data_IF_278883454452
#
_entry.id   IF_278883454452
#
_cell.length_a   1.000
_cell.length_b   1.000
_cell.length_c   1.000
_cell.angle_alpha   90.00
_cell.angle_beta   90.00
_cell.angle_gamma   90.00
#
_symmetry.space_group_name_H-M   'P 1'
#
loop_
_entity.id
_entity.type
_entity.pdbx_description
1 polymer ?
#
# COMPACT_ATOMS: atom_id res chain seq x y z
N UNK A 1 32.59 5.44 41.52
CA UNK A 1 33.16 6.49 40.33
C UNK A 1 33.40 5.62 39.08
N UNK A 2 34.01 4.35 39.13
CA UNK A 2 34.19 3.78 38.15
C UNK A 2 33.44 3.23 36.88
N UNK A 3 32.35 3.11 37.72
CA UNK A 3 30.96 2.20 36.62
C UNK A 3 30.48 3.57 36.04
N UNK A 4 30.35 5.00 35.91
CA UNK A 4 30.39 6.14 35.36
C UNK A 4 30.82 6.85 34.22
N UNK A 5 32.42 6.21 34.33
CA UNK A 5 33.42 6.22 33.40
C UNK A 5 33.24 5.63 31.96
N UNK A 6 32.60 3.97 32.47
CA UNK A 6 32.74 2.97 31.74
C UNK A 6 31.26 3.39 30.46
N UNK A 7 30.78 3.43 31.02
CA UNK A 7 29.30 3.97 30.48
C UNK A 7 29.58 5.13 29.50
N UNK A 8 30.11 6.47 29.72
CA UNK A 8 30.24 7.32 29.08
C UNK A 8 31.74 7.22 27.91
N UNK A 9 32.34 6.46 28.01
CA UNK A 9 33.64 6.01 27.33
C UNK A 9 33.12 4.94 26.26
N UNK A 10 31.80 3.97 26.80
CA UNK A 10 31.11 3.00 25.58
C UNK A 10 30.45 4.18 24.88
N UNK A 11 29.52 5.12 25.27
CA UNK A 11 28.40 6.30 24.91
C UNK A 11 29.55 6.82 23.89
N UNK A 12 30.95 7.43 24.14
CA UNK A 12 31.33 8.29 23.41
C UNK A 12 32.21 7.40 21.87
N UNK A 13 33.04 5.73 22.12
CA UNK A 13 32.92 5.22 21.48
C UNK A 13 31.95 4.95 20.60
N UNK A 14 30.86 5.07 20.63
CA UNK A 14 29.56 4.11 20.04
C UNK A 14 29.55 5.98 18.87
N UNK A 15 29.66 7.61 19.63
CA UNK A 15 29.33 8.27 18.88
C UNK A 15 30.68 8.39 17.76
N UNK A 16 31.54 8.43 18.34
CA UNK A 16 33.00 8.01 17.00
C UNK A 16 33.11 7.14 16.00
N UNK A 17 32.47 5.89 16.37
CA UNK A 17 31.56 5.02 14.90
C UNK A 17 30.93 5.66 14.31
N UNK A 18 29.75 6.26 15.01
CA UNK A 18 28.67 7.38 14.09
C UNK A 18 29.21 8.41 13.70
N UNK A 19 30.34 8.98 13.75
CA UNK A 19 30.61 9.64 13.20
C UNK A 19 32.58 9.45 11.88
N UNK A 20 32.69 8.65 12.59
CA UNK A 20 33.55 7.93 11.09
C UNK A 20 32.90 7.24 10.48
N UNK A 21 31.72 6.60 10.08
CA UNK A 21 30.71 6.58 9.37
C UNK A 21 30.36 7.38 8.41
N UNK A 22 29.87 8.96 8.54
CA UNK A 22 29.80 9.99 8.10
C UNK A 22 30.53 10.37 7.13
N UNK A 23 31.97 10.20 7.70
CA UNK A 23 33.43 10.59 7.00
C UNK A 23 33.64 10.05 5.35
N UNK A 24 32.84 8.79 5.29
CA UNK A 24 33.28 8.01 4.43
C UNK A 24 32.04 7.78 3.70
N UNK A 25 31.13 8.84 3.82
CA UNK A 25 29.59 9.32 3.09
C UNK A 25 29.95 10.11 1.54
N UNK A 26 31.44 10.06 1.17
CA UNK A 26 31.49 11.01 -0.24
C UNK A 26 31.55 9.83 -1.42
N UNK A 27 31.99 8.84 -1.11
CA UNK A 27 32.07 7.72 -2.50
C UNK A 27 31.34 6.36 -2.44
N UNK A 28 30.26 5.91 -3.10
CA UNK A 28 29.97 5.02 -3.99
C UNK A 28 29.69 3.58 -3.26
N UNK A 29 29.67 3.33 -1.66
CA UNK A 29 29.72 2.22 -1.09
C UNK A 29 27.80 2.14 -0.36
N UNK A 30 26.96 2.38 -1.01
CA UNK A 30 25.64 2.41 -0.85
C UNK A 30 25.18 0.98 0.43
N UNK A 31 25.94 -0.37 -0.32
CA UNK A 31 25.05 -1.57 0.50
C UNK A 31 25.59 -1.28 2.21
N UNK A 32 26.99 -0.52 2.62
CA UNK A 32 27.00 -0.36 3.84
C UNK A 32 26.30 0.29 4.49
N UNK A 33 25.94 1.47 4.04
CA UNK A 33 25.19 2.72 4.70
C UNK A 33 23.60 2.09 4.46
N UNK A 34 22.88 1.64 3.96
CA UNK A 34 21.63 0.50 3.87
C UNK A 34 22.02 -0.71 5.19
N UNK A 35 22.80 -1.17 5.00
CA UNK A 35 22.88 -2.56 6.25
C UNK A 35 22.74 -1.68 7.92
N UNK A 36 23.81 -0.31 7.87
CA UNK A 36 23.84 0.21 9.01
C UNK A 36 22.70 1.20 9.29
N UNK A 37 21.70 1.77 8.81
CA UNK A 37 20.13 2.37 8.67
C UNK A 37 19.25 0.89 9.16
N UNK A 38 19.04 0.05 8.28
CA UNK A 38 18.54 -1.69 8.26
C UNK A 38 18.70 -2.03 10.05
N UNK A 39 20.20 -2.41 10.66
CA UNK A 39 20.41 -2.57 11.80
C UNK A 39 19.92 -1.48 12.64
N UNK A 40 20.39 -0.28 12.33
CA UNK A 40 19.83 1.10 13.47
C UNK A 40 18.53 1.08 13.45
N UNK A 41 17.49 1.04 12.29
CA UNK A 41 15.59 0.81 12.47
C UNK A 41 15.92 -0.66 13.45
N UNK A 42 16.26 -2.12 13.05
CA UNK A 42 15.92 -3.02 13.90
C UNK A 42 16.51 -2.93 15.52
N UNK A 43 17.57 -2.40 15.79
CA UNK A 43 18.36 -2.14 17.11
C UNK A 43 17.11 -1.07 17.81
N UNK A 44 16.80 -0.27 17.23
CA UNK A 44 15.95 1.14 17.22
C UNK A 44 14.70 1.12 17.55
N UNK A 45 13.82 -0.04 16.86
CA UNK A 45 12.71 0.00 17.66
C UNK A 45 12.21 -0.23 18.91
N UNK A 46 10.88 0.05 19.32
CA UNK A 46 10.65 -0.08 20.86
C UNK A 46 10.26 -1.76 21.22
N UNK A 47 10.28 -2.38 20.28
CA UNK A 47 10.03 -3.77 20.37
C UNK A 47 11.42 -4.59 20.90
N UNK A 48 12.51 -4.02 20.57
CA UNK A 48 13.88 -4.56 21.34
C UNK A 48 13.67 -4.02 22.70
N UNK A 49 13.76 -2.39 22.84
CA UNK A 49 13.76 -2.25 24.24
C UNK A 49 12.60 -2.99 24.85
N UNK A 50 11.41 -3.39 24.29
CA UNK A 50 10.26 -4.40 24.76
C UNK A 50 10.81 -5.69 25.24
N UNK A 51 11.79 -5.73 24.99
CA UNK A 51 12.38 -7.42 24.98
C UNK A 51 11.67 -8.36 24.02
N UNK A 52 10.89 -8.30 22.86
CA UNK A 52 10.22 -8.63 21.84
C UNK A 52 10.89 -9.88 21.14
N UNK A 53 12.58 -9.50 21.04
CA UNK A 53 12.97 -9.98 20.49
C UNK A 53 14.43 -10.25 21.36
N UNK A 54 15.09 -11.34 21.72
CA UNK A 54 16.36 -11.04 22.49
C UNK A 54 18.01 -11.53 21.34
N UNK A 55 18.67 -11.23 21.91
CA UNK A 55 19.91 -10.57 21.11
C UNK A 55 20.61 -11.86 20.35
N UNK A 56 20.38 -13.19 20.53
CA UNK A 56 20.57 -14.28 19.53
C UNK A 56 19.55 -14.66 18.52
N UNK A 57 18.08 -13.76 18.47
CA UNK A 57 17.50 -13.69 17.33
C UNK A 57 17.48 -12.42 16.70
N UNK A 58 18.02 -11.72 17.26
CA UNK A 58 18.32 -9.90 16.99
C UNK A 58 19.83 -10.41 15.67
N UNK A 59 21.14 -11.26 16.28
CA UNK A 59 21.83 -11.79 15.89
C UNK A 59 22.13 -12.32 14.85
N UNK A 60 21.04 -13.23 14.27
CA UNK A 60 20.49 -14.15 13.30
C UNK A 60 19.46 -13.19 12.06
N UNK A 61 18.96 -12.48 12.75
CA UNK A 61 18.31 -11.77 11.40
C UNK A 61 19.11 -10.48 10.98
N UNK A 62 20.18 -9.76 11.81
CA UNK A 62 21.10 -9.13 10.89
C UNK A 62 22.28 -10.05 10.12
N UNK A 63 22.79 -10.99 10.56
CA UNK A 63 23.44 -11.98 9.32
C UNK A 63 22.56 -12.14 8.13
N UNK A 64 21.13 -12.40 8.49
CA UNK A 64 20.29 -12.65 7.28
C UNK A 64 20.21 -11.50 6.36
N UNK A 65 19.96 -10.13 6.97
CA UNK A 65 19.51 -9.09 6.01
C UNK A 65 21.19 -8.45 5.93
N UNK A 66 22.47 -8.77 6.20
CA UNK A 66 23.40 -8.34 5.38
C UNK A 66 24.10 -9.08 4.13
N UNK A 67 23.22 -10.80 4.19
CA UNK A 67 23.48 -11.52 3.20
C UNK A 67 22.26 -10.50 2.30
N UNK A 68 21.28 -10.11 2.41
CA UNK A 68 20.22 -9.48 1.49
C UNK A 68 20.47 -9.05 -0.16
N UNK A 69 20.58 -9.32 -0.94
CA UNK A 69 21.01 -9.14 -2.18
C UNK A 69 20.84 -7.43 -2.87
N UNK A 70 19.97 -6.97 -2.67
CA UNK A 70 19.00 -5.87 -2.95
C UNK A 70 20.17 -4.70 -3.05
N UNK A 71 21.43 -4.40 -2.87
CA UNK A 71 22.12 -3.56 -2.76
C UNK A 71 23.07 -3.41 -4.27
N UNK A 72 22.64 -3.95 -5.29
CA UNK A 72 22.89 -3.52 -6.34
C UNK A 72 21.44 -2.54 -7.50
N UNK A 73 20.74 -2.37 -6.63
CA UNK A 73 19.13 -1.68 -7.27
C UNK A 73 19.90 0.03 -6.61
N UNK A 74 20.68 0.04 -5.94
CA UNK A 74 20.57 1.46 -5.64
C UNK A 74 19.67 1.48 -4.70
N UNK A 75 19.30 1.13 -3.69
CA UNK A 75 18.28 1.59 -2.33
C UNK A 75 18.85 2.38 -1.61
N UNK A 76 17.58 3.46 -1.82
CA UNK A 76 17.69 4.70 -1.34
C UNK A 76 16.54 4.42 0.17
N UNK A 77 16.43 4.16 0.34
CA UNK A 77 14.97 3.70 1.68
C UNK A 77 14.92 2.24 2.17
N UNK A 78 14.70 2.01 3.47
CA UNK A 78 14.43 0.79 3.89
C UNK A 78 13.76 0.95 5.11
N UNK A 79 12.25 -0.31 5.50
CA UNK A 79 11.30 0.15 6.43
C UNK A 79 11.55 -1.20 7.14
N UNK A 80 11.67 -1.73 8.44
CA UNK A 80 11.21 -2.89 8.97
C UNK A 80 9.81 -2.92 9.96
N UNK A 81 9.12 -3.55 9.48
CA UNK A 81 7.99 -3.72 10.24
C UNK A 81 7.74 -4.98 11.01
N UNK A 82 7.59 -5.18 12.19
CA UNK A 82 7.01 -6.25 12.97
C UNK A 82 5.51 -6.51 13.47
N UNK A 83 5.09 -7.48 12.75
CA UNK A 83 3.89 -8.35 12.50
C UNK A 83 3.62 -9.71 12.55
N UNK A 84 2.56 -10.27 13.29
CA UNK A 84 1.99 -11.63 13.16
C UNK A 84 1.51 -11.85 11.70
N UNK A 85 2.33 -11.80 10.58
CA UNK A 85 1.47 -12.49 9.53
C UNK A 85 1.12 -14.04 9.40
N UNK A 86 2.16 -14.45 10.29
CA UNK A 86 1.81 -16.00 10.20
C UNK A 86 0.86 -16.25 11.02
N UNK A 87 0.24 -15.80 12.02
CA UNK A 87 -0.68 -16.12 12.49
C UNK A 87 -0.87 -17.09 13.78
N UNK A 88 0.88 -17.05 14.04
CA UNK A 88 0.95 -18.16 15.12
C UNK A 88 1.72 -17.46 16.52
N UNK A 89 1.35 -16.12 16.71
CA UNK A 89 1.36 -15.39 18.52
C UNK A 89 3.08 -15.03 18.10
N UNK A 90 4.16 -15.06 17.21
CA UNK A 90 5.27 -14.88 17.14
C UNK A 90 5.37 -13.96 15.82
N UNK A 91 5.81 -12.78 16.17
CA UNK A 91 6.00 -11.50 15.36
C UNK A 91 6.98 -11.99 14.07
N UNK A 92 6.44 -11.77 12.96
CA UNK A 92 7.09 -11.75 12.26
C UNK A 92 7.65 -10.37 11.46
N UNK A 93 9.01 -10.75 10.65
CA UNK A 93 9.61 -9.57 10.62
C UNK A 93 9.40 -8.95 8.94
N UNK A 94 9.27 -8.17 8.71
CA UNK A 94 8.88 -7.64 7.41
C UNK A 94 10.03 -6.34 7.04
N UNK A 95 10.80 -6.47 6.14
CA UNK A 95 12.04 -5.69 5.29
C UNK A 95 11.71 -5.54 3.90
N UNK A 96 10.93 -3.81 4.25
CA UNK A 96 10.64 -3.06 2.79
C UNK A 96 11.70 -2.48 2.26
N UNK A 97 12.47 -2.87 1.48
CA UNK A 97 13.28 -1.96 0.63
C UNK A 97 12.94 -0.79 -0.52
N UNK A 98 13.35 0.43 -0.70
CA UNK A 98 12.78 1.17 -1.85
C UNK A 98 13.77 1.57 -2.66
N UNK A 99 13.87 0.88 -4.28
CA UNK A 99 15.54 1.47 -4.83
C UNK A 99 15.17 3.35 -5.35
N UNK A 100 15.96 3.42 -5.73
CA UNK A 100 15.51 4.35 -6.69
C UNK A 100 14.75 5.08 -7.71
N UNK A 101 14.23 3.72 -8.02
CA UNK A 101 13.36 3.98 -9.44
C UNK A 101 11.73 3.76 -8.15
N UNK A 102 11.79 4.27 -7.16
CA UNK A 102 10.62 3.44 -5.95
C UNK A 102 10.16 2.63 -6.28
N UNK A 103 10.85 1.49 -6.68
CA UNK A 103 10.28 -0.36 -6.57
C UNK A 103 10.32 -0.64 -5.25
N UNK A 104 9.63 -1.29 -4.98
CA UNK A 104 9.46 -1.81 -3.41
C UNK A 104 9.84 -2.99 -3.65
N UNK A 105 10.43 -3.70 -2.82
CA UNK A 105 10.85 -5.43 -2.65
C UNK A 105 10.43 -5.22 -1.46
N UNK A 106 10.01 -6.66 -0.99
CA UNK A 106 9.20 -6.99 0.61
C UNK A 106 9.91 -8.49 1.01
N UNK A 107 10.63 -8.19 1.49
CA UNK A 107 11.25 -9.82 2.37
C UNK A 107 10.57 -10.09 3.83
N UNK A 108 9.81 -11.09 3.70
CA UNK A 108 9.40 -11.56 5.15
C UNK A 108 9.65 -12.87 5.63
N UNK A 109 10.51 -12.47 6.92
CA UNK A 109 11.27 -13.58 7.79
C UNK A 109 10.26 -14.19 8.89
N UNK A 110 10.46 -15.17 9.38
CA UNK A 110 10.06 -15.85 10.87
C UNK A 110 11.18 -15.99 11.30
N UNK A 111 10.93 -15.68 12.78
CA UNK A 111 12.17 -16.58 13.78
C UNK A 111 11.60 -17.58 14.91
N UNK A 112 12.17 -18.66 14.67
CA UNK A 112 12.53 -19.89 15.02
C UNK A 112 13.52 -20.15 16.21
N UNK A 113 13.95 -19.87 16.92
CA UNK A 113 14.68 -19.91 17.71
C UNK A 113 15.58 -19.26 17.61
N UNK A 114 16.74 -19.06 17.68
CA UNK A 114 18.13 -18.26 16.95
C UNK A 114 18.55 -18.21 15.51
N UNK A 115 17.36 -18.76 14.67
CA UNK A 115 17.02 -18.90 13.20
C UNK A 115 15.87 -17.85 12.50
N UNK A 116 16.84 -16.92 12.06
CA UNK A 116 15.87 -16.44 11.44
C UNK A 116 15.36 -17.34 9.65
N UNK A 117 14.36 -17.50 9.45
CA UNK A 117 14.08 -18.00 7.94
C UNK A 117 13.08 -17.05 7.22
N UNK A 118 13.48 -16.84 6.11
CA UNK A 118 12.59 -16.42 4.65
C UNK A 118 11.83 -16.74 4.68
N UNK A 119 10.85 -16.51 4.57
CA UNK A 119 9.06 -17.14 4.26
C UNK A 119 8.85 -16.49 2.98
N UNK A 120 8.90 -15.24 2.35
CA UNK A 120 8.73 -14.75 1.33
C UNK A 120 9.63 -13.68 0.87
N UNK A 121 9.61 -13.20 -0.56
CA UNK A 121 10.05 -12.50 -1.24
C UNK A 121 9.49 -12.20 -1.95
N UNK A 122 9.26 -11.17 -2.60
CA UNK A 122 8.18 -10.11 -4.07
C UNK A 122 8.86 -9.00 -4.05
N UNK A 123 8.34 -8.32 -4.89
CA UNK A 123 9.04 -7.09 -5.18
C UNK A 123 7.82 -6.55 -6.19
N UNK A 124 7.63 -5.27 -6.38
CA UNK A 124 6.82 -4.87 -7.30
C UNK A 124 6.63 -3.10 -6.86
N UNK A 125 6.03 -2.77 -8.16
CA UNK A 125 5.94 -1.20 -8.24
C UNK A 125 4.96 -0.32 -6.73
N UNK A 126 4.51 -0.88 -6.44
CA UNK A 126 3.37 -1.23 -5.11
C UNK A 126 3.52 -1.79 -4.38
N UNK A 127 3.19 -1.71 -2.99
CA UNK A 127 2.99 -2.47 -1.79
C UNK A 127 2.64 -2.04 -0.95
N UNK A 128 1.31 -2.90 -0.33
CA UNK A 128 0.28 -2.15 0.92
C UNK A 128 0.03 -2.97 1.94
N UNK A 129 0.38 -3.02 3.31
CA UNK A 129 0.96 -3.75 4.11
C UNK A 129 -0.67 -3.83 4.89
N UNK A 130 -1.42 -5.04 5.19
CA UNK A 130 -2.39 -4.68 5.91
C UNK A 130 -2.60 -5.55 7.35
N UNK A 131 -3.36 -5.69 8.15
CA UNK A 131 -3.08 -6.41 9.26
C UNK A 131 -2.68 -7.57 8.99
N UNK A 132 -3.49 -8.49 7.58
CA UNK A 132 -3.18 -9.98 7.99
C UNK A 132 -2.86 -10.41 6.04
N UNK A 133 -2.98 -9.29 5.42
CA UNK A 133 -2.52 -9.27 3.95
C UNK A 133 -1.79 -8.38 3.77
N UNK A 134 -1.16 -8.75 2.28
CA UNK A 134 -0.71 -7.73 1.18
C UNK A 134 -1.28 -7.84 0.68
N UNK A 135 -0.85 -6.51 -0.55
CA UNK A 135 -0.73 -6.38 -1.96
C UNK A 135 0.66 -5.80 -2.86
N UNK A 136 0.75 -6.65 -3.56
CA UNK A 136 1.89 -6.26 -4.57
C UNK A 136 1.30 -6.12 -5.61
N UNK A 137 1.56 -5.07 -6.37
CA UNK A 137 1.51 -4.36 -7.79
C UNK A 137 2.18 -4.12 -8.23
N UNK A 138 2.07 -4.47 -10.09
CA UNK A 138 2.68 -4.25 -10.45
C UNK A 138 2.55 -3.23 -12.15
N UNK A 139 3.14 -2.72 -12.65
CA UNK A 139 2.77 -1.96 -13.87
C UNK A 139 2.97 -3.16 -15.27
N UNK A 140 1.95 -3.13 -15.79
CA UNK A 140 2.00 -4.11 -17.06
C UNK A 140 1.12 -3.31 -18.18
N UNK A 141 1.69 -3.85 -19.54
CA UNK A 141 0.97 -3.42 -20.40
C UNK A 141 0.45 -4.32 -21.77
N UNK A 142 -0.82 -3.85 -22.21
CA UNK A 142 -1.80 -4.64 -22.76
C UNK A 142 -1.97 -4.66 -24.18
N UNK A 143 -1.96 -2.96 -24.17
CA UNK A 143 -2.08 -2.19 -25.08
C UNK A 143 -2.73 -0.88 -24.21
N UNK A 144 -2.56 -0.82 -22.84
CA UNK A 144 -3.18 0.16 -22.01
C UNK A 144 -1.78 -0.13 -20.91
N UNK A 145 -1.64 1.33 -20.14
CA UNK A 145 -0.65 0.76 -19.35
C UNK A 145 -1.89 0.14 -18.07
N UNK A 146 -1.63 -0.79 -17.19
CA UNK A 146 -2.42 -1.09 -16.03
C UNK A 146 -1.52 -1.47 -14.30
N UNK A 147 -2.02 -1.56 -13.38
CA UNK A 147 -1.17 -2.45 -12.58
C UNK A 147 -1.97 -3.32 -12.24
N UNK A 148 -1.30 -4.48 -12.39
CA UNK A 148 -1.57 -5.95 -12.37
C UNK A 148 -1.08 -6.17 -10.39
N UNK A 149 -2.32 -6.34 -9.56
CA UNK A 149 -2.26 -6.30 -8.26
C UNK A 149 -2.76 -7.92 -7.91
N UNK A 150 -1.41 -8.62 -7.01
CA UNK A 150 -1.80 -9.81 -6.27
C UNK A 150 -1.88 -9.29 -4.74
N UNK A 151 -2.36 -10.03 -3.92
CA UNK A 151 -2.81 -10.06 -2.92
C UNK A 151 -2.45 -11.73 -2.15
N UNK A 152 -1.40 -11.80 -0.68
CA UNK A 152 -1.34 -12.72 -0.33
C UNK A 152 -1.48 -12.85 1.06
N UNK A 153 -1.83 -14.12 1.15
CA UNK A 153 -1.84 -14.16 2.42
C UNK A 153 -1.14 -15.62 3.10
N UNK A 154 -1.24 -15.79 4.71
CA UNK A 154 -0.72 -16.83 5.25
C UNK A 154 -1.57 -18.20 4.99
N UNK A 155 -1.13 -18.83 4.23
CA UNK A 155 -1.71 -20.53 4.50
C UNK A 155 -1.08 -21.43 5.82
N UNK A 156 -2.30 -21.58 6.75
CA UNK A 156 -1.88 -22.27 7.90
C UNK A 156 -1.51 -24.00 7.45
N UNK A 157 -2.30 -24.29 6.46
CA UNK A 157 -2.42 -25.75 5.62
C UNK A 157 -1.54 -25.63 5.24
N UNK A 158 -0.65 -25.25 4.20
CA UNK A 158 0.40 -25.03 3.12
C UNK A 158 2.05 -24.48 3.56
N UNK A 159 1.93 -23.84 5.01
CA UNK A 159 3.15 -23.06 5.70
C UNK A 159 3.96 -22.15 4.54
N UNK A 160 3.40 -21.34 3.83
CA UNK A 160 3.42 -20.53 2.53
C UNK A 160 2.72 -19.22 2.54
N UNK A 161 2.94 -18.33 2.55
CA UNK A 161 1.95 -16.94 1.52
C UNK A 161 1.62 -17.70 0.15
N UNK A 162 -0.04 -17.62 -0.12
CA UNK A 162 -0.49 -18.01 -1.12
C UNK A 162 -1.20 -16.56 -1.91
N UNK A 163 -1.10 -16.60 -3.26
CA UNK A 163 -1.69 -15.79 -3.76
C UNK A 163 -3.27 -15.83 -3.96
N UNK A 164 -4.07 -15.20 -3.05
CA UNK A 164 -5.31 -15.30 -2.51
C UNK A 164 -6.66 -14.57 -3.67
N UNK A 165 -5.43 -13.60 -4.06
CA UNK A 165 -6.29 -12.49 -5.35
C UNK A 165 -5.92 -12.05 -6.13
N UNK A 166 -6.59 -11.38 -7.14
CA UNK A 166 -6.07 -10.46 -8.36
C UNK A 166 -6.88 -9.14 -8.79
N UNK A 167 -6.13 -8.41 -8.99
CA UNK A 167 -6.45 -7.05 -9.12
C UNK A 167 -6.35 -6.17 -10.64
N UNK A 168 -7.00 -5.97 -11.74
CA UNK A 168 -6.53 -4.92 -12.78
C UNK A 168 -7.00 -3.68 -12.66
N UNK A 169 -6.40 -2.74 -12.60
CA UNK A 169 -6.76 -1.58 -12.65
C UNK A 169 -5.97 -0.41 -13.62
N UNK A 170 -6.28 0.01 -14.55
CA UNK A 170 -5.99 0.61 -15.84
C UNK A 170 -4.86 2.05 -15.58
N UNK A 171 -4.51 2.56 -15.57
CA UNK A 171 -3.58 3.58 -15.34
C UNK A 171 -3.40 4.63 -16.61
N UNK A 172 -4.33 5.69 -16.69
CA UNK A 172 -4.81 6.25 -16.87
C UNK A 172 -3.83 8.25 -17.75
N UNK A 173 -3.33 8.17 -17.19
CA UNK A 173 -2.15 9.57 -17.17
C UNK A 173 -0.78 8.59 -16.93
N UNK A 174 -0.22 8.86 -17.91
CA UNK A 174 1.21 8.85 -18.53
C UNK A 174 1.25 10.35 -19.63
N UNK A 175 2.78 11.14 -18.90
CA UNK A 175 2.81 12.02 -19.86
C UNK A 175 3.43 11.53 -20.97
N UNK A 176 2.53 11.72 -22.21
CA UNK A 176 2.72 11.21 -23.82
C UNK A 176 4.06 12.33 -24.19
N UNK A 177 5.16 12.17 -23.92
CA UNK A 177 6.43 13.20 -23.80
C UNK A 177 7.63 12.15 -24.17
N UNK A 178 7.48 10.99 -23.67
CA UNK A 178 8.78 10.24 -24.27
C UNK A 178 8.69 8.49 -23.73
N UNK A 179 9.28 7.68 -23.83
CA UNK A 179 9.62 6.64 -24.28
C UNK A 179 9.60 6.08 -22.58
N UNK A 180 9.09 6.73 -21.55
CA UNK A 180 9.28 6.28 -20.02
C UNK A 180 8.18 5.69 -19.40
N UNK A 181 7.97 4.13 -19.02
CA UNK A 181 7.38 3.40 -18.41
C UNK A 181 6.86 4.42 -17.37
N UNK A 182 5.32 4.86 -17.28
CA UNK A 182 5.07 5.30 -16.27
C UNK A 182 5.37 5.10 -14.80
N UNK A 183 6.06 6.09 -13.99
CA UNK A 183 6.81 5.47 -12.87
C UNK A 183 5.89 5.38 -11.04
N UNK A 184 4.90 6.42 -11.39
CA UNK A 184 3.99 7.04 -10.64
C UNK A 184 2.50 7.11 -11.19
N UNK A 185 1.62 7.30 -10.77
CA UNK A 185 -0.51 7.18 -11.31
C UNK A 185 -0.17 8.31 -10.67
N UNK A 186 -0.64 9.21 -11.85
CA UNK A 186 -1.58 10.22 -11.64
C UNK A 186 -3.17 9.87 -11.70
N UNK A 187 -3.59 9.77 -10.45
CA UNK A 187 -5.26 9.26 -10.14
C UNK A 187 -5.77 10.51 -10.27
N UNK A 188 -6.05 11.09 -11.52
CA UNK A 188 -7.15 12.42 -11.81
C UNK A 188 -8.07 11.67 -12.93
N UNK A 189 -8.41 10.21 -12.78
CA UNK A 189 -9.51 9.74 -13.63
C UNK A 189 -11.07 11.20 -13.56
N UNK A 190 -11.47 12.14 -14.29
CA UNK A 190 -12.62 13.10 -14.27
C UNK A 190 -13.76 12.15 -13.44
N UNK A 191 -13.77 10.44 -13.79
CA UNK A 191 -15.18 10.36 -13.81
C UNK A 191 -15.04 9.65 -12.21
N UNK A 192 -13.74 8.42 -12.04
CA UNK A 192 -13.22 8.52 -10.45
C UNK A 192 -13.23 9.33 -9.52
N UNK A 193 -12.73 10.59 -9.66
CA UNK A 193 -12.85 11.93 -9.35
C UNK A 193 -14.54 12.24 -8.97
N UNK A 194 -15.15 11.91 -9.67
CA UNK A 194 -16.62 12.49 -10.02
C UNK A 194 -17.16 12.15 -8.91
N UNK A 195 -16.91 10.40 -8.88
CA UNK A 195 -17.79 9.24 -7.60
C UNK A 195 -17.32 9.80 -6.66
N UNK A 196 -15.72 9.61 -5.86
CA UNK A 196 -15.11 10.00 -5.01
C UNK A 196 -15.91 11.17 -4.26
N UNK A 197 -16.01 12.29 -5.10
CA UNK A 197 -16.59 13.64 -4.67
C UNK A 197 -18.03 13.80 -4.04
N UNK A 198 -18.84 13.34 -5.27
CA UNK A 198 -20.40 13.00 -4.80
C UNK A 198 -20.37 11.78 -3.81
N UNK A 199 -19.22 10.56 -3.50
CA UNK A 199 -19.53 9.47 -2.42
C UNK A 199 -19.03 10.64 -1.10
N UNK A 200 -17.90 11.16 -1.59
CA UNK A 200 -17.35 12.01 0.30
C UNK A 200 -19.11 12.95 0.62
N UNK A 201 -19.23 13.74 -0.45
CA UNK A 201 -20.42 15.19 0.40
C UNK A 201 -21.70 14.05 0.82
N UNK A 202 -21.93 12.74 0.21
CA UNK A 202 -23.23 11.99 0.08
C UNK A 202 -23.09 11.10 1.90
N UNK A 203 -21.78 10.71 1.99
CA UNK A 203 -21.18 9.95 3.54
C UNK A 203 -21.24 11.26 4.23
N UNK A 204 -20.82 13.15 4.02
CA UNK A 204 -21.14 13.78 5.34
C UNK A 204 -21.72 14.25 5.00
N UNK A 205 -23.00 13.62 4.81
CA UNK A 205 -24.07 14.07 4.49
C UNK A 205 -24.95 15.73 3.98
N UNK A 206 -24.27 16.17 3.22
CA UNK A 206 -24.15 16.93 2.20
C UNK A 206 -24.43 17.37 0.75
N UNK A 207 -25.87 16.34 1.08
CA UNK A 207 -26.87 15.85 0.11
C UNK A 207 -26.67 16.89 -1.02
N UNK A 208 -27.26 18.37 -0.97
CA UNK A 208 -27.60 19.28 -1.70
C UNK A 208 -25.33 19.63 -2.92
N UNK A 209 -24.26 19.22 -1.60
CA UNK A 209 -23.47 19.39 -2.46
C UNK A 209 -23.29 17.89 -3.51
N UNK A 210 -23.15 16.64 -3.28
CA UNK A 210 -23.02 15.53 -3.78
C UNK A 210 -24.37 15.42 -4.90
N UNK A 211 -25.68 16.06 -5.35
CA UNK A 211 -26.27 16.58 -6.23
C UNK A 211 -25.45 17.33 -6.96
N UNK A 212 -24.55 18.20 -7.18
CA UNK A 212 -23.90 18.73 -7.71
C UNK A 212 -23.09 17.66 -8.76
N UNK A 213 -22.98 16.44 -8.38
CA UNK A 213 -22.28 15.66 -9.21
C UNK A 213 -23.01 14.29 -10.18
N UNK A 214 -23.76 14.87 -10.29
CA UNK A 214 -25.11 13.88 -10.85
C UNK A 214 -25.16 14.68 -11.91
N UNK A 215 -25.41 14.12 -13.14
CA UNK A 215 -26.37 14.71 -14.27
C UNK A 215 -27.49 15.85 -14.23
N UNK A 216 -27.70 16.14 -15.46
CA UNK A 216 -29.04 17.35 -15.30
C UNK A 216 -30.33 16.05 -15.62
N UNK A 217 -29.72 15.17 -16.43
CA UNK A 217 -30.66 13.87 -16.61
C UNK A 217 -31.07 13.41 -15.37
N UNK A 218 -30.41 12.71 -14.78
CA UNK A 218 -30.24 11.83 -13.28
C UNK A 218 -31.13 12.61 -12.40
N UNK A 219 -30.77 14.06 -12.05
CA UNK A 219 -31.59 14.34 -11.43
C UNK A 219 -33.21 15.09 -11.57
N UNK A 220 -33.53 14.59 -13.10
CA UNK A 220 -34.81 14.92 -13.10
C UNK A 220 -35.47 13.59 -12.85
N UNK A 221 -34.66 12.62 -12.70
CA UNK A 221 -35.45 11.40 -12.39
C UNK A 221 -35.29 11.10 -10.82
N UNK A 222 -34.38 11.40 -9.76
CA UNK A 222 -34.08 10.80 -8.62
C UNK A 222 -34.06 11.80 -7.58
N UNK A 223 -35.25 11.65 -6.69
CA UNK A 223 -35.12 12.88 -6.10
C UNK A 223 -34.27 12.59 -4.19
N UNK A 224 -33.80 13.86 -3.36
CA UNK A 224 -32.91 13.61 -2.55
C UNK A 224 -33.02 12.31 -1.30
N UNK A 225 -33.99 11.95 -1.08
CA UNK A 225 -34.67 11.12 -0.41
C UNK A 225 -34.33 9.79 -0.89
N UNK A 226 -34.71 9.61 -2.19
CA UNK A 226 -34.88 8.43 -3.13
C UNK A 226 -33.27 7.78 -3.42
N UNK A 227 -32.50 9.33 -3.50
CA UNK A 227 -30.38 8.80 -3.51
C UNK A 227 -30.16 8.66 -2.52
N UNK A 228 -30.76 9.34 -1.36
CA UNK A 228 -30.52 8.63 -0.03
C UNK A 228 -30.82 6.62 0.15
N UNK A 229 -31.72 6.44 -0.21
CA UNK A 229 -32.04 5.06 -0.17
C UNK A 229 -31.20 4.19 -1.44
N UNK A 230 -30.85 4.46 -2.43
CA UNK A 230 -29.95 3.81 -3.32
C UNK A 230 -28.57 3.57 -2.60
N UNK A 231 -28.16 4.82 -2.46
CA UNK A 231 -26.57 5.28 -1.99
C UNK A 231 -26.45 5.21 -0.47
N UNK A 232 -26.47 3.95 0.53
CA UNK A 232 -26.60 4.09 1.93
C UNK A 232 -25.20 4.66 2.50
N UNK A 233 -25.46 4.96 3.65
CA UNK A 233 -24.66 5.66 4.50
C UNK A 233 -23.17 3.81 4.89
N UNK A 234 -21.72 4.96 4.79
CA UNK A 234 -20.88 3.33 5.20
C UNK A 234 -19.56 3.94 4.78
N UNK A 235 -18.52 2.81 4.63
CA UNK A 235 -17.16 3.47 4.32
C UNK A 235 -17.18 3.00 2.80
N UNK A 236 -16.34 3.60 2.14
CA UNK A 236 -15.78 3.21 0.64
C UNK A 236 -14.72 2.38 0.73
N UNK A 237 -15.01 1.24 0.33
CA UNK A 237 -13.43 0.18 0.97
C UNK A 237 -13.08 0.19 -0.85
N UNK A 238 -13.36 0.60 -1.54
CA UNK A 238 -12.87 0.08 -2.91
C UNK A 238 -13.71 0.98 -3.74
N UNK A 239 -12.89 1.64 -5.09
CA UNK A 239 -13.72 1.98 -6.78
C UNK A 239 -12.70 1.91 -7.57
N UNK A 240 -13.27 1.54 -8.35
CA UNK A 240 -12.39 0.82 -9.52
C UNK A 240 -13.36 1.40 -10.84
N UNK A 241 -12.68 1.55 -12.09
CA UNK A 241 -13.39 1.90 -13.02
C UNK A 241 -13.17 0.57 -14.07
N UNK A 242 -14.44 -0.43 -14.68
CA UNK A 242 -14.60 -0.28 -15.96
C UNK A 242 -14.55 0.04 -17.51
N UNK A 243 -14.49 -0.19 -18.09
CA UNK A 243 -14.70 0.23 -19.55
C UNK A 243 -14.99 -1.12 -20.50
N UNK A 244 -16.35 -0.68 -20.82
CA UNK A 244 -17.21 -2.13 -21.62
C UNK A 244 -17.64 -1.70 -23.39
N UNK A 245 -17.64 -2.51 -24.42
CA UNK A 245 -18.14 -1.98 -25.44
C UNK A 245 -19.58 -1.33 -24.85
N UNK A 246 -20.08 -1.44 -23.56
CA UNK A 246 -21.51 -1.12 -23.74
C UNK A 246 -21.67 0.19 -22.57
N UNK A 247 -20.32 1.26 -22.97
CA UNK A 247 -19.93 2.17 -21.70
C UNK A 247 -18.87 1.64 -20.71
N UNK A 248 -18.20 2.58 -19.85
CA UNK A 248 -17.60 3.05 -18.93
C UNK A 248 -18.22 3.37 -17.86
N UNK A 249 -18.08 2.06 -16.59
CA UNK A 249 -18.96 2.68 -15.48
C UNK A 249 -17.53 2.44 -14.00
N UNK A 250 -17.66 3.09 -13.54
CA UNK A 250 -17.04 3.31 -12.16
C UNK A 250 -17.95 2.31 -11.24
N UNK A 251 -17.47 1.27 -10.44
CA UNK A 251 -17.69 0.63 -9.37
C UNK A 251 -17.25 0.60 -8.30
N UNK A 252 -18.04 0.58 -7.40
CA UNK A 252 -17.39 0.98 -5.88
C UNK A 252 -18.27 -0.44 -4.76
N UNK A 253 -17.23 -0.43 -4.02
CA UNK A 253 -17.54 -1.29 -3.21
C UNK A 253 -17.62 -0.37 -1.91
N UNK A 254 -18.97 -0.66 -1.13
CA UNK A 254 -19.64 -0.07 0.30
C UNK A 254 -19.14 -0.95 1.57
N UNK A 255 -18.73 -0.32 2.47
CA UNK A 255 -18.99 -1.22 3.53
C UNK A 255 -19.92 -0.55 4.39
N UNK A 256 -21.43 -1.06 4.56
CA UNK A 256 -22.57 -0.38 5.28
C UNK A 256 -22.16 -0.05 6.70
N UNK A 257 -22.98 0.40 7.53
CA UNK A 257 -22.93 0.29 8.75
C UNK A 257 -23.39 -1.02 9.98
N UNK A 258 -24.29 -1.88 9.08
CA UNK A 258 -24.10 -3.21 9.50
C UNK A 258 -22.65 -3.89 8.99
N UNK A 259 -22.07 -3.32 8.73
CA UNK A 259 -20.70 -4.53 8.01
C UNK A 259 -21.04 -5.08 6.82
N UNK A 260 -22.20 -5.05 5.84
CA UNK A 260 -21.98 -5.60 4.87
C UNK A 260 -21.41 -4.97 3.59
N UNK A 261 -20.84 -5.62 3.09
CA UNK A 261 -20.53 -5.12 1.52
C UNK A 261 -21.46 -4.68 0.53
N UNK A 262 -21.88 -3.95 -0.01
CA UNK A 262 -22.58 -3.70 -0.90
C UNK A 262 -21.79 -3.17 -2.01
N UNK A 263 -21.62 -3.61 -3.49
CA UNK A 263 -21.09 -2.90 -4.95
C UNK A 263 -22.44 -2.38 -5.72
N UNK A 264 -21.96 -1.14 -6.33
CA UNK A 264 -22.76 -0.10 -6.84
C UNK A 264 -21.91 0.12 -8.17
N UNK A 265 -22.81 0.46 -9.23
CA UNK A 265 -22.46 0.85 -10.18
C UNK A 265 -22.42 2.36 -10.56
N UNK A 266 -21.70 3.00 -11.22
CA UNK A 266 -21.98 4.42 -11.08
C UNK A 266 -21.50 4.65 -12.69
N UNK A 267 -22.56 5.24 -13.47
CA UNK A 267 -22.23 5.40 -14.81
C UNK A 267 -22.14 6.50 -15.19
N UNK A 268 -20.68 7.37 -15.59
CA UNK A 268 -20.84 8.72 -15.67
C UNK A 268 -20.97 9.00 -17.23
N UNK A 269 -21.14 10.12 -17.33
CA UNK A 269 -21.47 10.56 -18.40
C UNK A 269 -20.57 12.05 -18.31
N UNK A 270 -20.06 12.58 -19.83
CA UNK A 270 -19.68 14.00 -19.88
C UNK A 270 -20.53 15.40 -20.44
N UNK A 271 -20.46 15.41 -18.99
CA UNK A 271 -21.44 16.81 -19.18
C UNK A 271 -20.25 18.15 -17.84
N UNK A 272 -19.57 18.54 -18.74
CA UNK A 272 -18.85 19.61 -18.20
C UNK A 272 -19.31 21.05 -17.12
N UNK A 273 -18.88 20.81 -16.18
CA UNK A 273 -19.25 21.86 -15.11
C UNK A 273 -18.25 22.61 -14.81
N UNK A 274 -18.26 23.37 -13.70
CA UNK A 274 -17.58 24.18 -12.69
C UNK A 274 -17.04 22.98 -11.57
N UNK A 275 -17.81 22.28 -11.26
CA UNK A 275 -17.20 20.80 -10.55
C UNK A 275 -16.48 19.69 -10.83
N UNK A 276 -16.38 19.37 -12.22
CA UNK A 276 -15.58 18.73 -13.19
C UNK A 276 -16.06 18.18 -14.87
N UNK A 277 -15.46 17.74 -15.33
CA UNK A 277 -16.12 17.05 -16.43
C UNK A 277 -17.08 15.76 -16.98
N UNK A 278 -17.43 15.21 -15.79
CA UNK A 278 -18.24 14.43 -15.74
C UNK A 278 -19.09 14.36 -14.61
N UNK A 279 -20.48 13.53 -15.10
CA UNK A 279 -21.34 13.69 -14.17
C UNK A 279 -21.54 11.67 -13.93
N UNK A 280 -22.84 12.02 -12.81
CA UNK A 280 -22.99 10.61 -13.18
C UNK A 280 -24.54 10.60 -13.34
N UNK A 281 -25.11 9.68 -14.10
CA UNK A 281 -26.20 9.32 -14.69
C UNK A 281 -26.91 8.14 -14.58
N UNK A 282 -26.32 7.42 -14.06
CA UNK A 282 -27.02 6.10 -12.78
C UNK A 282 -26.14 5.67 -12.15
N UNK A 283 -27.18 5.26 -11.02
CA UNK A 283 -26.19 4.36 -10.08
C UNK A 283 -27.24 3.73 -9.70
N UNK A 284 -26.74 1.85 -10.33
CA UNK A 284 -27.24 0.58 -10.15
C UNK A 284 -26.99 -0.18 -8.40
N UNK A 285 -27.31 -0.71 -7.57
CA UNK A 285 -26.37 -1.62 -6.91
C UNK A 285 -26.69 -2.76 -7.30
N UNK A 286 -25.31 -3.66 -7.39
CA UNK A 286 -25.50 -4.85 -8.46
C UNK A 286 -25.39 -6.11 -7.01
N UNK A 287 -26.65 -6.41 -6.98
CA UNK A 287 -26.73 -7.77 -5.91
C UNK A 287 -25.78 -8.99 -6.00
N UNK A 288 -25.61 -8.96 -4.73
CA UNK A 288 -24.98 -10.96 -4.53
C UNK A 288 -25.08 -11.06 -5.51
N UNK A 289 -24.90 -12.27 -6.12
CA UNK A 289 -24.89 -13.55 -7.01
C UNK A 289 -25.37 -14.41 -6.14
N UNK A 290 -26.30 -15.28 -6.00
CA UNK A 290 -26.97 -16.08 -5.09
C UNK A 290 -26.63 -17.38 -5.80
#
# INVERSE_FOLDING_TARGET
>A
MFKKIGISMIILIMAVQLFSGLVFAAEENNEDVIQERLITQVIGTENFKSGQLNSGQLNALTSVLSKSHHGRNGIIDVDVILRDYTGNGVLDILVVYTDKHDYKYLDIYTITGNRARKIFSGEGNQLNLKRKDFTISNIKYDGRYFYETYTYEWSQLRGRFLRVGYGKTYIRDYESGGNWRPSKPIIRDGRIKTVNDFLKERMDGRMISAEKYLSSSYKGKINADDLKMIVPYGNVTTIDIFNSQRGDWVVVVIRDFWGRSRVFKFVPVREADRYGEYKIDDIIEIQQAR
#
